data_IF_244438243829
#
_entry.id   IF_244438243829
#
_cell.length_a   1.000
_cell.length_b   1.000
_cell.length_c   1.000
_cell.angle_alpha   90.00
_cell.angle_beta   90.00
_cell.angle_gamma   90.00
#
_symmetry.space_group_name_H-M   'P 1'
#
loop_
_entity.id
_entity.type
_entity.pdbx_description
1 polymer ?
#
# COMPACT_ATOMS: atom_id res chain seq x y z
N UNK A 1 10.46 3.43 -4.16
CA UNK A 1 10.92 2.60 -2.50
C UNK A 1 9.50 2.55 -2.04
N UNK A 2 9.42 1.04 -1.99
CA UNK A 2 8.08 0.40 -1.28
C UNK A 2 8.54 0.59 0.35
N UNK A 3 7.72 1.02 1.33
CA UNK A 3 8.09 1.30 3.02
C UNK A 3 6.45 0.35 3.42
N UNK A 4 6.59 -0.86 3.85
CA UNK A 4 5.41 -1.51 4.81
C UNK A 4 6.01 -0.74 6.03
N UNK A 5 5.06 0.15 6.21
CA UNK A 5 4.93 1.31 7.70
C UNK A 5 4.58 0.10 8.75
N UNK A 6 3.59 -0.25 9.01
CA UNK A 6 3.32 -1.54 10.43
C UNK A 6 2.34 -2.43 10.19
N UNK A 7 2.35 -3.13 11.41
CA UNK A 7 1.15 -4.24 11.12
C UNK A 7 -0.18 -3.39 11.97
N UNK A 8 -1.01 -4.14 11.05
CA UNK A 8 -2.32 -3.06 11.51
C UNK A 8 -2.85 -3.84 13.02
N UNK A 9 -2.92 -2.76 14.22
CA UNK A 9 -3.23 -3.41 15.47
C UNK A 9 -2.14 -3.29 16.17
N UNK A 10 -1.01 -3.28 16.20
CA UNK A 10 0.39 -3.23 16.80
C UNK A 10 0.31 -1.70 17.71
N UNK A 11 0.63 -1.23 19.15
CA UNK A 11 0.87 -0.50 19.63
C UNK A 11 1.99 0.63 19.34
N UNK A 12 1.88 1.68 18.52
CA UNK A 12 2.69 2.42 17.92
C UNK A 12 3.55 3.47 18.63
N UNK A 13 4.88 3.01 18.83
CA UNK A 13 5.62 4.21 19.90
C UNK A 13 5.54 5.30 19.54
N UNK A 14 6.37 6.14 20.90
CA UNK A 14 6.41 7.58 19.64
C UNK A 14 7.47 8.26 19.44
N UNK A 15 8.31 7.26 18.98
CA UNK A 15 9.40 7.92 17.76
C UNK A 15 8.86 7.39 16.41
N UNK A 16 7.93 6.22 16.31
CA UNK A 16 7.17 5.96 15.29
C UNK A 16 6.15 6.54 14.00
N UNK A 17 6.33 7.78 14.97
CA UNK A 17 4.74 8.50 14.55
C UNK A 17 5.03 9.52 12.98
N UNK A 18 6.45 9.34 12.61
CA UNK A 18 6.62 9.98 11.20
C UNK A 18 6.27 8.60 10.14
N UNK A 19 6.47 7.21 10.49
CA UNK A 19 6.24 6.44 9.39
C UNK A 19 4.74 6.02 9.32
N UNK A 20 4.05 7.04 10.20
CA UNK A 20 2.39 6.87 9.60
C UNK A 20 1.19 6.45 10.78
N UNK A 21 -0.10 6.09 10.83
CA UNK A 21 -0.70 6.08 11.59
C UNK A 21 -0.85 4.05 11.92
N UNK A 22 -0.62 3.72 12.57
CA UNK A 22 -0.75 2.42 13.03
C UNK A 22 -1.51 1.24 11.96
N UNK A 23 -2.39 1.55 11.16
CA UNK A 23 -3.52 1.74 10.59
C UNK A 23 -2.96 1.37 9.07
N UNK A 24 -1.65 2.37 8.80
CA UNK A 24 -1.13 2.48 7.48
C UNK A 24 -0.52 1.20 6.99
N UNK A 25 -1.02 0.28 6.27
CA UNK A 25 -0.66 -1.09 5.70
C UNK A 25 0.60 -0.79 4.92
N UNK A 26 0.59 -0.13 3.85
CA UNK A 26 1.25 0.01 2.07
C UNK A 26 1.50 1.35 1.43
N UNK A 27 2.54 1.58 1.58
CA UNK A 27 2.49 2.67 0.17
C UNK A 27 3.29 2.38 -0.91
N UNK A 28 2.80 3.23 -1.92
CA UNK A 28 3.11 2.84 -3.44
C UNK A 28 3.87 3.88 -3.83
N UNK A 29 5.07 3.91 -3.88
CA UNK A 29 5.75 4.82 -4.16
C UNK A 29 6.31 4.60 -5.78
N UNK A 30 5.83 4.25 -6.42
CA UNK A 30 5.89 4.41 -7.96
C UNK A 30 5.18 5.62 -8.63
N UNK A 31 4.89 5.96 -8.48
CA UNK A 31 3.81 7.24 -9.60
C UNK A 31 5.18 8.44 -9.11
N UNK A 32 5.32 8.81 -10.22
CA UNK A 32 6.36 10.15 -10.06
C UNK A 32 5.43 11.52 -10.89
N UNK A 33 4.23 11.22 -10.84
CA UNK A 33 3.18 12.48 -10.76
C UNK A 33 2.03 11.93 -10.24
N UNK A 34 1.16 13.35 -9.96
CA UNK A 34 -0.01 12.65 -9.54
C UNK A 34 -0.96 11.66 -9.43
N UNK A 35 -1.67 11.34 -9.01
CA UNK A 35 -2.50 9.85 -9.45
C UNK A 35 -3.86 10.68 -9.93
N UNK A 36 -4.39 10.05 -11.10
CA UNK A 36 -5.60 10.39 -11.39
C UNK A 36 -6.69 9.90 -10.91
N UNK A 37 -6.57 8.34 -11.00
CA UNK A 37 -7.33 7.38 -10.55
C UNK A 37 -6.72 5.99 -10.35
N UNK A 38 -7.43 4.97 -9.88
CA UNK A 38 -7.21 3.84 -9.73
C UNK A 38 -8.29 2.39 -9.38
N UNK A 39 -8.12 1.69 -9.45
CA UNK A 39 -8.93 0.45 -9.67
C UNK A 39 -8.66 -0.74 -8.84
N UNK A 40 -9.58 -1.44 -7.79
CA UNK A 40 -8.85 -2.74 -7.91
C UNK A 40 -9.23 -4.40 -8.39
N UNK A 41 -8.73 -4.65 -8.34
CA UNK A 41 -8.99 -6.19 -9.26
C UNK A 41 -9.82 -7.18 -8.95
N UNK A 42 -11.00 -7.12 -9.64
CA UNK A 42 -12.01 -7.93 -8.55
C UNK A 42 -11.86 -9.69 -9.17
N UNK A 43 -11.08 -9.98 -9.61
CA UNK A 43 -10.17 -11.62 -10.02
C UNK A 43 -9.16 -11.68 -9.24
N UNK A 44 -8.37 -10.54 -8.48
CA UNK A 44 -6.90 -10.84 -8.28
C UNK A 44 -7.07 -10.16 -6.83
N UNK A 45 -6.90 -10.69 -6.25
CA UNK A 45 -6.89 -10.26 -4.55
C UNK A 45 -5.27 -9.21 -4.45
N UNK A 46 -5.31 -7.79 -3.48
CA UNK A 46 -4.13 -7.58 -3.58
C UNK A 46 -3.57 -6.84 -4.78
N UNK A 47 -4.10 -6.96 -6.18
CA UNK A 47 -3.81 -6.43 -7.60
C UNK A 47 -4.44 -5.14 -7.33
N UNK A 48 -4.33 -3.94 -7.66
CA UNK A 48 -4.67 -2.43 -8.15
C UNK A 48 -3.71 -2.28 -9.55
N UNK A 49 -4.48 -1.39 -10.08
CA UNK A 49 -4.36 -0.57 -11.46
C UNK A 49 -4.46 1.05 -11.03
N UNK A 50 -3.29 2.08 -11.35
CA UNK A 50 -3.36 3.05 -10.90
C UNK A 50 -2.54 3.83 -12.58
N UNK A 51 -3.59 5.35 -12.42
CA UNK A 51 -3.29 6.26 -13.63
C UNK A 51 -2.73 7.75 -12.88
N UNK A 52 -1.67 8.06 -13.78
CA UNK A 52 -1.39 9.60 -13.27
C UNK A 52 -1.13 10.05 -14.48
N UNK A 53 -1.05 11.47 -14.08
CA UNK A 53 -0.76 12.81 -14.91
C UNK A 53 -0.08 12.93 -15.98
N UNK A 54 1.49 12.23 -15.97
CA UNK A 54 2.26 12.10 -16.67
C UNK A 54 2.00 11.12 -17.85
N UNK A 55 0.65 10.51 -17.85
CA UNK A 55 0.81 9.53 -19.16
C UNK A 55 1.10 7.54 -18.62
N UNK A 56 1.35 7.63 -16.93
CA UNK A 56 1.71 6.33 -16.47
C UNK A 56 0.41 5.55 -16.08
N UNK A 57 0.45 4.35 -16.61
CA UNK A 57 -0.61 3.07 -16.15
C UNK A 57 0.64 2.43 -14.88
N UNK A 58 -0.22 1.89 -13.61
CA UNK A 58 1.20 0.88 -13.09
C UNK A 58 0.06 -0.15 -12.73
N UNK A 59 0.54 -1.49 -12.97
CA UNK A 59 -0.42 -2.22 -12.37
C UNK A 59 0.43 -3.24 -11.36
N UNK A 60 0.07 -3.36 -10.35
CA UNK A 60 0.79 -3.86 -8.89
C UNK A 60 0.07 -4.76 -8.08
N UNK A 61 1.02 -5.11 -7.37
CA UNK A 61 0.80 -5.96 -5.97
C UNK A 61 0.66 -6.38 -5.18
N UNK A 62 0.42 -6.14 -3.43
CA UNK A 62 1.00 -6.38 -2.59
C UNK A 62 1.65 -7.73 -2.50
N UNK A 63 3.04 -7.95 -2.02
CA UNK A 63 3.77 -8.96 -1.61
C UNK A 63 2.50 -9.46 -0.04
N UNK A 64 2.78 -10.91 -0.18
CA UNK A 64 2.07 -11.81 0.66
C UNK A 64 2.75 -11.34 2.04
N UNK A 65 4.27 -11.23 2.27
CA UNK A 65 4.80 -11.03 3.12
C UNK A 65 4.25 -9.58 3.93
N UNK A 66 3.19 -9.16 3.67
CA UNK A 66 2.55 -7.99 3.96
C UNK A 66 1.46 -8.26 4.70
N UNK A 67 0.65 -8.75 4.11
CA UNK A 67 -1.05 -8.61 4.32
C UNK A 67 -0.75 -10.68 4.93
N UNK A 68 0.12 -11.45 4.87
CA UNK A 68 -0.27 -12.59 4.96
C UNK A 68 -0.81 -13.01 6.40
N UNK A 69 -0.22 -12.09 7.63
CA UNK A 69 -0.16 -12.23 9.05
C UNK A 69 -1.50 -11.56 9.50
N UNK A 70 -2.37 -10.93 8.97
CA UNK A 70 -3.65 -10.38 9.11
C UNK A 70 -4.81 -11.49 9.31
N UNK A 71 -4.69 -12.25 8.28
CA UNK A 71 -6.42 -13.38 7.84
C UNK A 71 -6.02 -14.78 8.68
N UNK A 72 -4.49 -14.71 9.21
CA UNK A 72 -5.06 -16.17 10.27
C UNK A 72 -4.91 -15.88 11.83
N UNK A 73 -5.89 -15.36 11.84
CA UNK A 73 -6.53 -14.40 13.28
C UNK A 73 -8.16 -14.92 14.03
#
# INVERSE_FOLDING_TARGET
>A
MFDAAFRIGDEQLEGDADDGPPELLFSHGGHTAKISDFSWNKYEPWVISSVADDNTLQVWQLADSIYGDAIDG
#
